data_IF_870849221055
#
_entry.id   IF_870849221055
#
_cell.length_a   1.000
_cell.length_b   1.000
_cell.length_c   1.000
_cell.angle_alpha   90.00
_cell.angle_beta   90.00
_cell.angle_gamma   90.00
#
_symmetry.space_group_name_H-M   'P 1'
#
loop_
_entity.id
_entity.type
_entity.pdbx_description
1 polymer ?
#
# COMPACT_ATOMS: atom_id res chain seq x y z
N UNK A 1 15.69 26.94 13.38
CA UNK A 1 15.56 25.42 12.64
C UNK A 1 16.42 25.79 11.68
N UNK A 2 17.31 24.88 11.30
CA UNK A 2 18.27 24.47 10.92
C UNK A 2 18.13 24.18 9.28
N UNK A 3 18.49 24.44 8.27
CA UNK A 3 17.21 23.99 6.98
C UNK A 3 18.34 22.39 6.97
N UNK A 4 17.96 21.46 6.14
CA UNK A 4 18.87 20.22 6.20
C UNK A 4 19.94 20.68 4.65
N UNK A 5 20.93 20.36 5.15
CA UNK A 5 22.05 20.43 3.47
C UNK A 5 21.47 19.67 2.61
N UNK A 6 21.59 20.43 1.38
CA UNK A 6 21.39 19.80 -0.16
C UNK A 6 21.73 18.72 0.10
N UNK A 7 21.15 17.81 -0.71
CA UNK A 7 21.52 16.34 -0.71
C UNK A 7 22.09 16.72 -2.04
N UNK A 8 23.30 16.30 -2.73
CA UNK A 8 24.07 15.89 -3.89
C UNK A 8 22.96 15.34 -4.75
N UNK A 9 22.72 15.73 -6.08
CA UNK A 9 21.99 15.66 -7.34
C UNK A 9 22.31 13.98 -7.73
N UNK A 10 21.72 13.11 -7.66
CA UNK A 10 22.18 11.43 -8.24
C UNK A 10 21.66 11.60 -9.49
N UNK A 11 22.69 11.09 -10.33
CA UNK A 11 22.87 10.56 -11.85
C UNK A 11 23.44 9.20 -12.25
N UNK A 12 22.82 8.99 -12.85
CA UNK A 12 23.33 7.75 -13.81
C UNK A 12 23.70 7.74 -15.09
N UNK A 13 24.49 6.95 -15.87
CA UNK A 13 24.59 6.81 -17.68
C UNK A 13 23.64 5.82 -17.81
N UNK A 14 22.20 5.89 -18.84
CA UNK A 14 21.47 4.78 -19.30
C UNK A 14 21.76 4.79 -20.73
N UNK A 15 21.26 3.58 -21.50
CA UNK A 15 20.99 3.57 -22.79
C UNK A 15 20.25 4.79 -23.42
N UNK A 16 19.87 5.74 -22.36
CA UNK A 16 18.35 6.56 -23.01
C UNK A 16 19.32 7.52 -22.67
N UNK A 17 20.26 7.69 -22.08
CA UNK A 17 20.88 8.78 -21.29
C UNK A 17 21.44 9.23 -20.06
N UNK A 18 21.65 10.56 -19.57
CA UNK A 18 22.18 10.75 -18.20
C UNK A 18 20.52 10.74 -17.56
N UNK A 19 20.25 9.84 -16.64
CA UNK A 19 19.29 9.76 -16.07
C UNK A 19 19.33 10.64 -14.53
N UNK A 20 18.53 11.31 -13.49
CA UNK A 20 18.47 11.91 -12.33
C UNK A 20 17.63 11.54 -11.93
N UNK A 21 18.05 11.16 -10.28
CA UNK A 21 17.22 11.10 -9.21
C UNK A 21 16.30 12.28 -9.13
N UNK A 22 14.91 12.38 -9.23
CA UNK A 22 13.77 14.12 -8.62
C UNK A 22 14.33 14.20 -7.53
N UNK A 23 14.39 15.06 -7.19
CA UNK A 23 14.64 16.03 -5.82
C UNK A 23 13.35 15.71 -4.84
N UNK A 24 13.64 15.43 -3.99
CA UNK A 24 12.29 14.83 -2.77
C UNK A 24 11.62 13.64 -3.20
N UNK A 25 11.97 13.05 -4.04
CA UNK A 25 11.40 11.35 -4.53
C UNK A 25 11.77 10.55 -4.21
N UNK A 26 12.14 9.98 -3.53
CA UNK A 26 12.78 8.74 -2.46
C UNK A 26 12.15 7.46 -3.30
N UNK A 27 12.98 6.40 -3.95
CA UNK A 27 13.25 5.44 -5.13
C UNK A 27 12.86 4.03 -4.42
N UNK A 28 12.08 3.39 -4.73
CA UNK A 28 11.74 2.52 -4.13
C UNK A 28 12.78 1.49 -4.19
N UNK A 29 12.92 0.62 -2.92
CA UNK A 29 14.50 -0.29 -2.75
C UNK A 29 13.75 -1.72 -3.17
N UNK A 30 14.45 -2.30 -3.64
CA UNK A 30 13.79 -3.89 -3.19
C UNK A 30 13.38 -4.40 -1.83
N UNK A 31 13.85 -4.02 -1.11
CA UNK A 31 13.34 -3.46 0.24
C UNK A 31 11.97 -3.54 0.33
N UNK A 32 11.67 -2.14 0.31
CA UNK A 32 10.41 -1.82 0.39
C UNK A 32 9.27 -2.42 -0.29
N UNK A 33 9.58 -3.27 -1.56
CA UNK A 33 8.68 -3.61 -2.62
C UNK A 33 8.62 -5.43 -1.70
N UNK A 34 9.53 -5.87 -1.16
CA UNK A 34 9.73 -7.55 -0.28
C UNK A 34 8.50 -6.95 0.80
N UNK A 35 8.43 -5.88 1.86
CA UNK A 35 7.82 -5.40 2.69
C UNK A 35 6.71 -5.54 1.79
N UNK A 36 6.28 -4.99 0.83
CA UNK A 36 5.16 -4.61 0.37
C UNK A 36 3.88 -5.89 0.07
N UNK A 37 4.71 -6.61 -0.54
CA UNK A 37 4.57 -8.14 -0.72
C UNK A 37 4.13 -9.11 0.43
N UNK A 38 5.13 -9.37 1.53
CA UNK A 38 4.95 -9.43 2.58
C UNK A 38 3.22 -9.52 3.43
N UNK A 39 2.80 -7.92 2.83
CA UNK A 39 1.89 -7.53 3.51
C UNK A 39 0.69 -7.92 2.95
N UNK A 40 0.77 -8.44 1.28
CA UNK A 40 -0.10 -8.32 0.95
C UNK A 40 -1.29 -9.84 1.02
N UNK A 41 -1.15 -10.93 1.47
CA UNK A 41 -1.74 -12.01 1.87
C UNK A 41 -2.80 -11.70 2.63
N UNK A 42 -2.65 -10.26 3.59
CA UNK A 42 -3.37 -10.23 5.04
C UNK A 42 -4.57 -8.57 3.89
N UNK A 43 -4.18 -8.17 2.97
CA UNK A 43 -5.18 -7.70 2.88
C UNK A 43 -6.42 -8.47 1.86
N UNK A 44 -7.39 -7.49 2.52
CA UNK A 44 -8.70 -8.49 2.04
C UNK A 44 -8.90 -7.84 0.04
N UNK A 45 -8.65 -9.14 -0.51
CA UNK A 45 -9.70 -8.83 -1.61
C UNK A 45 -10.28 -8.47 -2.30
N UNK A 46 -11.68 -8.06 -1.64
CA UNK A 46 -13.05 -8.05 -1.90
C UNK A 46 -13.27 -7.40 -0.25
N UNK A 47 -14.40 -6.70 -0.49
CA UNK A 47 -15.18 -5.95 0.67
C UNK A 47 -15.76 -7.02 1.78
N UNK A 48 -14.79 -6.84 3.22
CA UNK A 48 -15.29 -8.08 3.74
C UNK A 48 -16.40 -7.90 4.59
N UNK A 49 -17.49 -8.93 4.59
CA UNK A 49 -18.51 -9.19 5.02
C UNK A 49 -18.87 -8.93 6.82
N UNK A 50 -19.60 -8.19 7.53
CA UNK A 50 -19.71 -8.46 8.40
C UNK A 50 -19.45 -9.61 9.44
N UNK A 51 -19.18 -10.01 10.35
CA UNK A 51 -18.94 -11.31 11.27
C UNK A 51 -19.90 -12.16 11.47
N UNK A 52 -21.04 -11.63 11.42
CA UNK A 52 -22.20 -12.45 11.42
C UNK A 52 -22.97 -12.58 10.31
N UNK A 53 -22.67 -12.40 8.87
CA UNK A 53 -23.01 -12.66 7.63
C UNK A 53 -22.03 -13.72 7.09
N UNK A 54 -22.10 -15.35 6.84
CA UNK A 54 -21.76 -16.19 6.97
C UNK A 54 -21.43 -17.53 6.90
N UNK A 55 -21.47 -18.17 7.08
CA UNK A 55 -21.32 -20.12 7.22
C UNK A 55 -22.06 -20.09 8.63
N UNK A 56 -22.53 -19.93 9.28
CA UNK A 56 -23.36 -19.67 10.31
C UNK A 56 -24.47 -18.63 10.30
N UNK A 57 -24.31 -17.41 9.36
CA UNK A 57 -25.33 -16.87 9.25
C UNK A 57 -26.51 -16.49 10.38
N UNK A 58 -25.19 -16.02 11.38
CA UNK A 58 -26.93 -15.52 12.68
C UNK A 58 -27.64 -14.55 12.52
N UNK A 59 -27.54 -13.81 11.39
CA UNK A 59 -28.46 -12.79 11.03
C UNK A 59 -29.47 -13.37 10.47
N UNK A 60 -29.70 -14.20 10.31
CA UNK A 60 -30.88 -15.38 9.73
C UNK A 60 -31.64 -14.52 9.13
N UNK A 61 -31.85 -14.16 7.77
CA UNK A 61 -32.65 -13.14 7.20
C UNK A 61 -33.38 -11.75 8.01
N UNK A 62 -32.22 -11.17 8.26
CA UNK A 62 -32.50 -9.89 8.71
C UNK A 62 -34.25 -9.30 8.72
N UNK A 63 -34.82 -10.33 9.77
CA UNK A 63 -35.89 -9.96 9.93
C UNK A 63 -36.32 -8.75 11.11
N UNK A 64 -36.45 -7.51 9.90
CA UNK A 64 -36.30 -6.18 10.57
C UNK A 64 -37.93 -6.65 11.16
N UNK A 65 -37.97 -6.54 12.22
CA UNK A 65 -39.69 -6.91 13.07
C UNK A 65 -40.48 -5.84 12.18
N UNK A 66 -41.11 -6.33 11.43
CA UNK A 66 -42.71 -6.10 11.19
C UNK A 66 -43.49 -5.77 12.19
N UNK A 67 -43.42 -4.31 12.96
CA UNK A 67 -44.15 -3.71 14.01
C UNK A 67 -43.29 -3.60 15.04
#
# INVERSE_FOLDING_TARGET
MSAPDPIPLQSEPTPEGEQMLVPGVRPTTTRDRLELLMDAPLRPRAAQKPLNIGLFDEAKRNQLDLF
#
